data_IF_664092961116
#
_entry.id   IF_664092961116
#
_cell.length_a   1.000
_cell.length_b   1.000
_cell.length_c   1.000
_cell.angle_alpha   90.00
_cell.angle_beta   90.00
_cell.angle_gamma   90.00
#
_symmetry.space_group_name_H-M   'P 1'
#
loop_
_entity.id
_entity.type
_entity.pdbx_description
1 polymer ?
#
# COMPACT_ATOMS: atom_id res chain seq x y z
N UNK A 1 -9.47 -11.71 1.92
CA UNK A 1 -8.59 -10.18 1.71
C UNK A 1 -9.01 -9.05 2.93
N UNK A 2 -7.89 -8.56 3.13
CA UNK A 2 -8.07 -6.99 4.22
C UNK A 2 -8.45 -5.92 3.47
N UNK A 3 -9.03 -5.06 4.10
CA UNK A 3 -9.33 -3.63 3.50
C UNK A 3 -8.85 -2.52 3.51
N UNK A 4 -8.21 -1.63 2.62
CA UNK A 4 -7.65 -0.66 2.54
C UNK A 4 -8.45 0.91 2.23
N UNK A 5 -7.60 1.72 2.59
CA UNK A 5 -8.73 2.50 2.69
C UNK A 5 -7.68 4.17 2.38
N UNK A 6 -8.02 5.09 1.62
CA UNK A 6 -7.12 6.25 1.15
C UNK A 6 -8.36 7.27 0.61
N UNK A 7 -7.80 8.48 1.32
CA UNK A 7 -8.66 9.82 1.96
C UNK A 7 -9.88 9.29 2.17
N UNK A 8 -10.13 8.69 2.91
CA UNK A 8 -11.44 7.67 3.97
C UNK A 8 -12.11 6.78 2.85
N UNK A 9 -11.65 6.71 1.38
CA UNK A 9 -12.20 5.73 1.00
C UNK A 9 -11.70 4.19 0.39
N UNK A 10 -13.07 3.14 0.99
CA UNK A 10 -12.03 1.76 0.43
C UNK A 10 -11.87 1.73 -0.93
N UNK A 11 -10.20 1.48 -0.98
CA UNK A 11 -10.01 1.05 -2.13
C UNK A 11 -9.66 -0.04 -2.09
N UNK A 12 -9.55 -0.42 -3.75
CA UNK A 12 -8.57 -2.18 -4.14
C UNK A 12 -7.26 -1.11 -4.42
N UNK A 13 -6.01 -1.47 -3.32
CA UNK A 13 -4.65 -1.02 -3.66
C UNK A 13 -3.86 -1.33 -4.86
N UNK A 14 -4.44 -3.06 -4.96
CA UNK A 14 -3.79 -3.63 -6.30
C UNK A 14 -4.40 -2.18 -7.42
N UNK A 15 -5.52 -2.14 -8.02
CA UNK A 15 -6.15 -1.36 -8.77
C UNK A 15 -5.29 0.38 -8.75
N UNK A 16 -5.22 0.97 -7.32
CA UNK A 16 -4.75 1.88 -7.39
C UNK A 16 -3.40 2.57 -7.83
N UNK A 17 -2.48 1.24 -7.09
CA UNK A 17 -1.19 0.87 -7.62
C UNK A 17 -0.82 1.22 -8.98
N UNK A 18 -1.64 0.05 -9.54
CA UNK A 18 -1.75 -0.16 -11.28
C UNK A 18 -1.60 1.31 -12.13
N UNK A 19 -3.14 2.49 -11.71
CA UNK A 19 -3.34 3.04 -12.11
C UNK A 19 -2.69 4.57 -11.90
N UNK A 20 -1.52 4.60 -10.03
CA UNK A 20 -0.75 5.61 -10.20
C UNK A 20 0.79 5.21 -10.90
N UNK A 21 0.76 3.64 -10.98
CA UNK A 21 2.24 3.67 -11.10
C UNK A 21 1.80 3.90 -12.71
N UNK A 22 1.26 2.93 -13.84
CA UNK A 22 1.27 2.98 -15.26
C UNK A 22 1.98 1.74 -15.46
N UNK A 23 2.76 1.04 -15.03
CA UNK A 23 3.31 0.01 -15.67
C UNK A 23 4.96 0.65 -15.22
N UNK A 24 4.89 1.82 -15.08
CA UNK A 24 5.75 2.49 -14.58
C UNK A 24 6.84 2.54 -13.03
N UNK A 25 8.28 2.15 -12.72
CA UNK A 25 8.74 2.26 -11.71
C UNK A 25 8.83 3.66 -10.44
N UNK A 26 7.63 3.19 -9.59
CA UNK A 26 7.29 4.43 -8.56
C UNK A 26 8.29 4.85 -7.51
N UNK A 27 9.73 4.55 -8.21
CA UNK A 27 10.40 4.78 -6.65
C UNK A 27 10.59 6.12 -5.60
N UNK A 28 10.18 6.80 -6.32
CA UNK A 28 10.10 8.43 -5.46
C UNK A 28 8.59 8.45 -4.38
N UNK A 29 7.69 7.38 -5.00
CA UNK A 29 6.69 7.53 -4.18
C UNK A 29 6.88 7.49 -2.43
N UNK A 30 6.27 8.09 -1.61
CA UNK A 30 6.28 7.86 -0.33
C UNK A 30 5.03 7.16 0.23
N UNK A 31 4.72 6.00 1.01
CA UNK A 31 3.88 5.51 1.37
C UNK A 31 4.09 5.25 3.26
N UNK A 32 2.91 6.11 3.22
CA UNK A 32 3.14 5.98 4.48
C UNK A 32 1.65 4.63 5.07
N UNK A 33 2.05 3.78 6.09
CA UNK A 33 0.44 2.75 6.29
C UNK A 33 0.32 2.94 8.18
N UNK A 34 -0.81 3.40 7.86
CA UNK A 34 -1.61 2.97 9.16
C UNK A 34 -2.42 2.01 9.57
N UNK A 35 -2.09 0.85 10.42
CA UNK A 35 -2.82 -0.15 10.40
C UNK A 35 -3.45 -0.10 11.70
N UNK A 36 -4.70 -0.28 11.98
CA UNK A 36 -5.43 -0.42 13.13
C UNK A 36 -5.10 -1.26 14.17
N UNK A 37 -5.36 -1.68 15.63
CA UNK A 37 -4.64 -2.46 16.42
C UNK A 37 -5.46 -3.82 15.81
N UNK A 38 -6.66 -4.00 15.13
CA UNK A 38 -7.11 -5.28 14.63
C UNK A 38 -6.40 -5.52 13.49
N UNK A 39 -5.54 -5.06 12.50
CA UNK A 39 -4.81 -5.57 11.03
C UNK A 39 -4.14 -6.71 11.85
N UNK A 40 -4.13 -7.76 10.56
CA UNK A 40 -3.21 -8.63 10.99
C UNK A 40 -1.54 -8.36 10.37
N UNK A 41 -0.95 -9.08 10.56
CA UNK A 41 0.36 -9.15 10.12
C UNK A 41 0.54 -9.31 8.45
N UNK A 42 -0.16 -10.56 8.59
CA UNK A 42 -0.37 -10.85 6.80
C UNK A 42 -0.82 -9.66 5.90
N UNK A 43 -1.60 -9.32 6.61
CA UNK A 43 -2.21 -8.17 5.51
C UNK A 43 -1.57 -7.01 5.21
N UNK A 44 -1.01 -6.86 6.39
CA UNK A 44 0.32 -5.69 6.38
C UNK A 44 1.08 -5.72 5.73
N UNK A 45 1.77 -7.51 5.80
CA UNK A 45 2.99 -7.85 4.92
C UNK A 45 2.16 -8.45 3.42
N UNK A 46 1.34 -8.29 2.90
CA UNK A 46 0.50 -7.92 1.72
C UNK A 46 0.81 -6.51 1.01
N UNK A 47 0.19 -5.37 1.81
CA UNK A 47 0.52 -4.43 1.50
C UNK A 47 2.14 -3.70 1.24
N UNK A 48 2.75 -4.26 1.68
CA UNK A 48 4.47 -4.32 1.63
C UNK A 48 4.87 -4.63 0.44
N UNK A 49 4.33 -6.03 0.16
CA UNK A 49 4.70 -6.81 -0.90
C UNK A 49 4.25 -5.88 -2.27
N UNK A 50 2.89 -5.32 -2.02
CA UNK A 50 2.38 -4.87 -3.42
C UNK A 50 2.93 -3.44 -3.79
N UNK A 51 3.13 -2.44 -2.62
CA UNK A 51 4.29 -1.58 -2.44
C UNK A 51 5.59 -2.04 -3.49
N UNK A 52 6.10 -2.92 -3.26
CA UNK A 52 7.69 -2.87 -3.79
C UNK A 52 7.41 -3.62 -5.26
N UNK A 53 6.53 -4.23 -5.52
CA UNK A 53 6.05 -4.68 -6.88
C UNK A 53 5.95 -3.90 -7.90
N UNK A 54 5.56 -2.72 -7.28
CA UNK A 54 5.33 -1.39 -8.12
C UNK A 54 6.80 -0.75 -8.26
N UNK A 55 7.57 -1.30 -7.43
CA UNK A 55 8.81 -0.14 -7.36
C UNK A 55 9.00 1.29 -6.09
N UNK A 56 7.80 1.02 -5.16
CA UNK A 56 7.47 1.42 -4.33
C UNK A 56 8.23 1.28 -3.15
N UNK A 57 9.71 2.00 -3.22
CA UNK A 57 11.01 1.44 -1.76
C UNK A 57 10.48 2.04 -0.32
N UNK A 58 10.26 3.75 -0.45
CA UNK A 58 10.00 4.21 0.93
C UNK A 58 8.33 4.05 1.51
N UNK A 59 8.42 3.09 2.04
CA UNK A 59 7.19 2.13 2.73
C UNK A 59 7.56 2.24 4.11
N UNK A 60 6.60 3.30 4.95
CA UNK A 60 6.72 3.58 6.35
C UNK A 60 5.77 2.66 7.01
N UNK A 61 5.72 1.79 8.34
CA UNK A 61 5.00 1.65 8.98
C UNK A 61 4.35 3.06 9.90
N UNK A 62 3.52 3.42 10.29
CA UNK A 62 3.34 4.49 11.11
C UNK A 62 2.07 4.05 12.17
N UNK A 63 3.09 3.71 14.00
CA UNK A 63 2.70 3.95 15.05
C UNK A 63 1.63 5.04 15.65
#
# INVERSE_FOLDING_TARGET
MGKTFVDGNQVSLQELLAKLCGGAFCGNTRVRIFAGSACRFDHLADVYRLCKEHGIYNVELVA
#
